data_IF_040128694863
#
_entry.id   IF_040128694863
#
_cell.length_a   1.000
_cell.length_b   1.000
_cell.length_c   1.000
_cell.angle_alpha   90.00
_cell.angle_beta   90.00
_cell.angle_gamma   90.00
#
_symmetry.space_group_name_H-M   'P 1'
#
loop_
_entity.id
_entity.type
_entity.pdbx_description
1 polymer ?
#
# COMPACT_ATOMS: atom_id res chain seq x y z
N UNK A 1 -15.62 14.89 11.40
CA UNK A 1 -14.35 15.08 11.50
C UNK A 1 -13.86 13.52 10.78
N UNK A 2 -12.80 14.12 10.14
CA UNK A 2 -12.04 12.83 9.23
C UNK A 2 -11.02 12.51 10.28
N UNK A 3 -11.62 11.18 10.74
CA UNK A 3 -10.82 10.51 11.53
C UNK A 3 -10.50 9.23 11.08
N UNK A 4 -8.78 8.80 11.68
CA UNK A 4 -8.65 7.59 10.72
C UNK A 4 -7.59 7.04 12.05
N UNK A 5 -7.27 5.42 11.70
CA UNK A 5 -6.18 5.10 12.46
C UNK A 5 -4.75 5.75 12.95
N UNK A 6 -4.39 5.45 14.43
CA UNK A 6 -2.97 5.51 14.33
C UNK A 6 -1.81 5.39 13.08
N UNK A 7 -2.52 3.81 13.28
CA UNK A 7 -1.46 3.26 12.11
C UNK A 7 -1.49 4.31 10.27
N UNK A 8 -2.96 4.40 10.00
CA UNK A 8 -2.93 5.01 8.87
C UNK A 8 -1.98 6.31 8.90
N UNK A 9 -2.21 7.10 10.10
CA UNK A 9 -1.44 8.61 10.57
C UNK A 9 0.33 8.22 10.58
N UNK A 10 0.57 7.10 10.90
CA UNK A 10 2.11 6.41 10.95
C UNK A 10 2.31 6.91 9.15
N UNK A 11 1.74 6.11 8.70
CA UNK A 11 1.82 5.39 6.88
C UNK A 11 1.81 7.06 6.24
N UNK A 12 0.60 7.86 6.29
CA UNK A 12 0.55 9.33 5.57
C UNK A 12 1.56 10.22 5.75
N UNK A 13 2.03 10.21 7.32
CA UNK A 13 3.61 11.16 7.75
C UNK A 13 4.87 10.42 8.03
N UNK A 14 4.74 9.24 7.50
CA UNK A 14 5.69 8.44 7.42
C UNK A 14 6.99 8.63 8.63
N UNK A 15 5.84 8.77 9.70
CA UNK A 15 6.72 9.29 10.96
C UNK A 15 6.26 8.00 12.32
N UNK A 16 7.45 7.79 13.08
CA UNK A 16 6.90 6.42 14.25
C UNK A 16 6.08 7.13 14.68
N UNK A 17 5.23 6.07 15.20
CA UNK A 17 4.30 6.14 16.64
C UNK A 17 4.30 6.96 17.66
N UNK A 18 6.09 6.72 18.35
CA UNK A 18 6.36 7.65 19.28
C UNK A 18 6.43 9.15 18.44
N UNK A 19 6.47 9.65 17.62
CA UNK A 19 6.70 10.41 17.05
C UNK A 19 5.20 11.53 16.83
N UNK A 20 4.76 10.52 16.34
CA UNK A 20 3.00 11.05 16.59
C UNK A 20 2.13 11.20 17.71
N UNK A 21 2.81 10.24 18.75
CA UNK A 21 2.26 10.40 20.50
C UNK A 21 2.75 11.93 20.76
N UNK A 22 4.32 12.47 20.18
CA UNK A 22 4.65 13.47 20.80
C UNK A 22 3.82 14.61 20.10
N UNK A 23 3.43 14.49 19.27
CA UNK A 23 2.27 15.70 18.44
C UNK A 23 1.44 15.88 19.21
N UNK A 24 0.36 14.81 19.52
CA UNK A 24 -0.74 14.62 19.77
C UNK A 24 -0.26 15.37 21.58
N UNK A 25 0.84 15.15 22.31
CA UNK A 25 1.40 15.93 23.90
C UNK A 25 1.35 16.94 23.74
N UNK A 26 1.87 17.79 22.69
CA UNK A 26 2.26 19.23 22.41
C UNK A 26 1.61 19.64 21.75
N UNK A 27 -0.01 19.33 21.43
CA UNK A 27 -0.93 19.88 20.99
C UNK A 27 -1.11 19.73 19.29
N UNK A 28 0.10 19.58 18.41
CA UNK A 28 0.00 19.84 17.16
C UNK A 28 -1.37 18.94 16.36
N UNK A 29 -1.47 17.60 16.89
CA UNK A 29 -2.13 16.43 16.14
C UNK A 29 -3.18 16.68 17.09
N UNK A 30 -4.73 16.46 17.08
CA UNK A 30 -5.94 15.95 18.03
C UNK A 30 -6.26 14.85 17.71
N UNK A 31 -6.60 14.23 18.82
CA UNK A 31 -6.87 12.98 18.73
C UNK A 31 -8.26 12.99 19.44
N UNK A 32 -9.19 11.88 18.98
CA UNK A 32 -10.17 11.32 19.65
C UNK A 32 -9.53 10.09 20.07
N UNK A 33 -11.01 9.55 21.22
CA UNK A 33 -11.14 8.29 21.60
C UNK A 33 -12.26 7.76 21.42
N UNK A 34 -12.22 6.18 20.05
CA UNK A 34 -13.48 5.97 20.24
C UNK A 34 -13.51 4.20 20.33
N UNK A 35 -14.10 3.54 21.40
CA UNK A 35 -14.42 2.38 21.93
C UNK A 35 -12.76 1.76 22.17
N UNK A 36 -12.39 2.93 22.92
CA UNK A 36 -10.94 2.26 23.50
C UNK A 36 -9.53 2.64 22.52
N UNK A 37 -9.38 2.47 21.33
CA UNK A 37 -8.88 3.32 20.36
C UNK A 37 -8.66 4.32 19.93
N UNK A 38 -7.54 5.07 19.87
CA UNK A 38 -6.91 6.64 19.52
C UNK A 38 -7.19 6.59 18.02
N UNK A 39 -8.34 7.81 17.57
CA UNK A 39 -8.51 7.75 16.36
C UNK A 39 -7.84 9.53 16.31
N UNK A 40 -6.83 9.44 15.04
CA UNK A 40 -6.41 10.65 14.84
C UNK A 40 -6.87 11.87 13.79
N UNK A 41 -7.27 13.23 13.75
CA UNK A 41 -8.08 14.05 12.98
C UNK A 41 -7.02 14.12 12.06
N UNK A 42 -7.50 13.66 10.73
CA UNK A 42 -6.43 13.76 9.78
C UNK A 42 -6.36 15.45 9.25
N UNK A 43 -7.00 16.38 9.48
CA UNK A 43 -7.34 18.05 9.39
C UNK A 43 -5.67 18.33 9.89
N UNK A 44 -5.73 17.73 11.06
CA UNK A 44 -4.48 18.45 12.03
C UNK A 44 -3.53 17.55 11.31
N UNK A 45 -3.18 16.59 10.77
CA UNK A 45 -2.12 16.20 10.18
C UNK A 45 -1.71 16.55 8.90
N UNK A 46 -2.97 17.87 7.96
CA UNK A 46 -2.20 18.11 6.90
C UNK A 46 -0.91 18.61 6.91
N UNK A 47 -0.13 19.29 7.91
CA UNK A 47 0.98 20.38 7.63
C UNK A 47 2.34 18.96 7.69
N UNK A 48 1.49 17.82 8.07
CA UNK A 48 2.91 16.66 8.19
C UNK A 48 2.96 15.31 7.45
N UNK A 49 1.70 15.72 6.45
CA UNK A 49 2.01 14.76 5.71
C UNK A 49 3.10 14.22 4.68
N UNK A 50 3.04 12.95 4.07
CA UNK A 50 4.41 13.19 3.31
C UNK A 50 4.21 13.00 2.02
N UNK A 51 2.76 12.88 1.44
CA UNK A 51 1.97 13.28 0.47
C UNK A 51 1.27 14.47 0.19
N UNK A 52 0.94 15.11 -1.04
CA UNK A 52 0.22 15.94 -0.70
C UNK A 52 -1.28 15.42 -0.99
N UNK A 53 -2.15 15.97 0.02
CA UNK A 53 -3.19 15.06 0.63
C UNK A 53 -4.21 16.58 0.58
N UNK A 54 -5.25 16.93 0.38
CA UNK A 54 -6.29 17.96 0.37
C UNK A 54 -7.53 17.38 0.98
N UNK A 55 -8.25 18.13 1.17
CA UNK A 55 -9.69 17.78 1.55
C UNK A 55 -10.46 17.03 0.84
N UNK A 56 -10.43 17.06 -0.64
CA UNK A 56 -11.12 16.08 -1.13
C UNK A 56 -10.60 15.05 -1.24
N UNK A 57 -9.31 14.47 -0.90
CA UNK A 57 -8.52 13.12 -0.62
C UNK A 57 -9.32 12.63 0.52
N UNK A 58 -9.60 13.44 1.29
CA UNK A 58 -9.66 12.44 2.84
C UNK A 58 -10.25 11.51 2.29
N UNK A 59 -11.37 11.71 2.03
CA UNK A 59 -12.81 10.90 1.93
C UNK A 59 -12.38 8.92 1.15
N UNK A 60 -10.90 9.84 0.58
CA UNK A 60 -10.34 8.15 -0.05
C UNK A 60 -9.50 7.88 0.97
N UNK A 61 -9.15 8.48 1.94
CA UNK A 61 -7.72 8.32 2.84
C UNK A 61 -9.09 7.35 4.01
N UNK A 62 -10.34 7.90 4.41
CA UNK A 62 -11.01 6.96 5.34
C UNK A 62 -11.37 5.89 4.63
N UNK A 63 -11.41 6.07 3.58
CA UNK A 63 -12.20 4.50 3.07
C UNK A 63 -10.81 3.71 3.19
N UNK A 64 -9.57 3.92 2.90
CA UNK A 64 -8.71 3.27 2.39
C UNK A 64 -8.58 2.70 4.46
N UNK A 65 -8.81 3.26 5.15
CA UNK A 65 -8.50 3.12 6.53
C UNK A 65 -9.27 2.40 7.16
N UNK A 66 -10.72 2.51 6.87
CA UNK A 66 -11.50 1.23 7.01
C UNK A 66 -11.49 0.00 6.43
N UNK A 67 -10.79 -0.20 5.54
CA UNK A 67 -10.46 -1.46 4.50
C UNK A 67 -11.17 -1.51 3.40
N UNK A 68 -11.43 -0.59 2.50
CA UNK A 68 -12.00 -0.90 1.12
C UNK A 68 -10.30 -0.63 0.27
N UNK A 69 -10.79 -2.24 -0.59
CA UNK A 69 -9.65 -2.74 -1.56
C UNK A 69 -8.90 -1.66 -2.97
N UNK A 70 -9.85 -1.04 -2.71
CA UNK A 70 -9.83 -0.28 -4.06
C UNK A 70 -9.51 1.45 -3.55
N UNK A 71 -9.95 1.69 -2.51
CA UNK A 71 -9.34 3.13 -2.12
C UNK A 71 -7.88 2.54 -1.55
N UNK A 72 -7.35 1.74 -1.07
CA UNK A 72 -5.87 1.07 -0.39
C UNK A 72 -5.39 1.30 -1.25
N UNK A 73 -5.72 0.34 -2.65
CA UNK A 73 -5.17 0.69 -4.26
C UNK A 73 -4.63 1.96 -4.65
N UNK A 74 -5.78 3.18 -4.87
CA UNK A 74 -5.62 4.06 -5.27
C UNK A 74 -4.87 5.02 -4.70
N UNK A 75 -4.94 4.73 -2.74
CA UNK A 75 -4.07 5.80 -2.35
C UNK A 75 -2.43 5.20 -2.53
N UNK A 76 -2.19 3.83 -2.49
CA UNK A 76 -0.82 3.35 -2.55
C UNK A 76 -0.43 3.92 -4.42
N UNK A 77 -1.26 4.02 -5.31
CA UNK A 77 -0.60 4.88 -5.84
C UNK A 77 -0.15 6.62 -6.18
N UNK A 78 -1.30 6.97 -5.39
CA UNK A 78 -0.72 8.22 -4.66
C UNK A 78 0.51 8.39 -4.18
N UNK A 79 1.23 7.30 -3.15
CA UNK A 79 2.07 7.25 -2.82
C UNK A 79 3.66 6.89 -3.45
N UNK A 80 2.90 6.27 -4.70
CA UNK A 80 3.89 5.63 -5.42
C UNK A 80 4.42 6.51 -6.44
N UNK A 81 3.40 7.83 -6.94
CA UNK A 81 3.79 8.68 -7.45
C UNK A 81 4.35 10.23 -6.96
N UNK A 82 5.23 10.25 -5.78
CA UNK A 82 5.02 10.36 -4.75
C UNK A 82 7.06 10.39 -4.41
N UNK A 83 6.64 8.75 -5.15
CA UNK A 83 8.33 8.34 -4.47
C UNK A 83 8.46 7.66 -2.77
N UNK A 84 7.22 7.37 -2.54
CA UNK A 84 6.60 7.46 -0.92
C UNK A 84 5.95 5.60 -0.82
N UNK A 85 7.28 4.48 -1.35
CA UNK A 85 7.58 2.99 -1.60
C UNK A 85 6.82 2.50 -0.37
N UNK A 86 7.23 2.78 0.61
CA UNK A 86 7.01 2.42 1.91
C UNK A 86 5.96 1.82 2.10
N UNK A 87 5.13 3.25 2.10
CA UNK A 87 3.61 3.54 2.40
C UNK A 87 2.59 3.04 1.27
N UNK A 88 2.97 3.10 0.03
CA UNK A 88 2.31 2.47 -0.90
C UNK A 88 2.47 1.10 -0.95
N UNK A 89 3.52 0.16 -0.36
CA UNK A 89 3.59 -0.97 -0.62
C UNK A 89 2.65 -1.46 1.21
N UNK A 90 2.92 -0.62 2.06
CA UNK A 90 1.90 -0.66 3.16
C UNK A 90 0.31 -1.29 2.51
N UNK A 91 -0.16 0.24 1.77
CA UNK A 91 -1.74 0.15 0.97
C UNK A 91 -1.61 -0.72 0.10
N UNK A 92 -1.08 -1.22 -0.46
CA UNK A 92 -0.77 -2.48 -1.37
C UNK A 92 -1.03 -3.70 -0.54
N UNK A 93 -0.21 -3.94 0.30
CA UNK A 93 -0.17 -5.25 1.09
C UNK A 93 -1.98 -5.31 2.00
N UNK A 94 -2.52 -4.27 2.45
CA UNK A 94 -3.56 -4.70 2.90
C UNK A 94 -5.01 -4.80 2.26
N UNK A 95 -4.95 -4.24 0.68
CA UNK A 95 -5.47 -4.79 -0.43
C UNK A 95 -5.14 -5.85 -1.05
N UNK A 96 -4.01 -6.24 -0.71
CA UNK A 96 -3.74 -7.87 -1.72
C UNK A 96 -4.28 -8.80 -0.50
N UNK A 97 -4.20 -8.22 0.53
CA UNK A 97 -4.79 -9.81 1.64
C UNK A 97 -5.73 -9.79 1.46
N UNK A 98 -6.85 -8.82 0.82
CA UNK A 98 -8.26 -9.11 0.62
C UNK A 98 -8.61 -9.17 -0.43
N UNK A 99 -7.75 -10.14 -1.61
CA UNK A 99 -7.51 -10.80 -2.66
C UNK A 99 -8.37 -9.62 -3.99
N UNK A 100 -7.47 -8.31 -3.56
CA UNK A 100 -7.89 -7.04 -4.18
C UNK A 100 -6.46 -7.35 -5.71
N UNK A 101 -7.27 -7.97 -7.19
CA UNK A 101 -6.59 -8.41 -8.00
C UNK A 101 -5.04 -7.28 -8.69
N UNK A 102 -5.80 -5.95 -8.68
CA UNK A 102 -5.09 -4.89 -9.00
C UNK A 102 -3.45 -4.38 -8.29
N UNK A 103 -4.17 -4.73 -6.72
CA UNK A 103 -3.10 -4.45 -5.90
C UNK A 103 -1.79 -6.15 -5.64
N UNK A 104 -2.51 -7.22 -5.60
CA UNK A 104 -1.56 -8.18 -6.11
C UNK A 104 -0.76 -8.22 -7.24
N UNK A 105 -1.26 -7.13 -8.16
CA UNK A 105 -0.22 -6.98 -9.48
C UNK A 105 0.57 -6.00 -9.08
N UNK A 106 0.58 -4.86 -8.28
CA UNK A 106 1.49 -3.77 -8.12
C UNK A 106 2.91 -4.37 -7.21
N UNK A 107 2.09 -5.21 -6.22
CA UNK A 107 3.01 -6.12 -5.31
C UNK A 107 4.14 -6.98 -5.78
N UNK A 108 3.26 -7.91 -6.92
CA UNK A 108 3.91 -8.64 -7.94
C UNK A 108 5.37 -7.76 -8.15
N UNK A 109 5.30 -6.81 -9.15
CA UNK A 109 6.09 -5.95 -9.42
C UNK A 109 6.90 -5.11 -8.45
N UNK A 110 6.57 -4.71 -7.68
CA UNK A 110 7.69 -4.41 -6.34
C UNK A 110 8.36 -5.24 -5.97
N UNK A 111 7.89 -6.74 -5.71
CA UNK A 111 8.88 -7.75 -5.54
C UNK A 111 10.25 -8.32 -6.10
N UNK A 112 9.76 -7.98 -7.71
CA UNK A 112 9.84 -7.95 -8.81
C UNK A 112 11.69 -7.66 -9.10
N UNK A 113 10.69 -6.14 -8.87
CA UNK A 113 11.70 -4.94 -9.54
C UNK A 113 12.58 -4.23 -8.43
N UNK A 114 12.03 -4.98 -6.88
CA UNK A 114 12.53 -4.46 -5.87
C UNK A 114 12.35 -3.10 -4.99
N UNK A 115 11.00 -2.84 -6.02
CA UNK A 115 10.99 -1.22 -5.47
C UNK A 115 10.38 -1.02 -3.98
N UNK A 116 10.86 -0.74 -2.86
CA UNK A 116 10.35 -0.40 -1.90
C UNK A 116 10.68 -1.40 -0.97
N UNK A 117 10.83 -2.80 -1.52
CA UNK A 117 10.60 -3.66 -0.73
C UNK A 117 12.18 -4.86 -1.14
N UNK A 118 13.23 -5.12 -0.33
CA UNK A 118 13.83 -6.56 -1.31
C UNK A 118 13.28 -7.22 -2.28
N UNK A 119 14.23 -6.94 -3.02
CA UNK A 119 14.01 -7.91 -4.57
C UNK A 119 14.05 -9.57 -4.07
N UNK A 120 13.00 -10.07 -4.60
CA UNK A 120 12.55 -11.27 -4.35
C UNK A 120 11.62 -11.46 -5.53
N UNK A 121 12.00 -11.95 -6.50
CA UNK A 121 10.97 -11.96 -8.03
C UNK A 121 10.45 -13.95 -7.10
N UNK A 122 10.28 -14.70 -6.41
CA UNK A 122 9.43 -15.69 -6.11
C UNK A 122 8.26 -15.67 -4.95
N UNK A 123 8.63 -14.36 -4.26
CA UNK A 123 7.56 -13.66 -3.84
C UNK A 123 5.94 -12.48 -4.86
N UNK A 124 7.33 -12.18 -5.78
CA UNK A 124 6.67 -11.22 -6.90
C UNK A 124 5.71 -12.06 -7.49
N UNK A 125 6.45 -13.27 -8.27
CA UNK A 125 6.03 -13.98 -9.42
C UNK A 125 4.50 -14.79 -8.73
N UNK A 126 4.56 -15.16 -7.08
CA UNK A 126 3.42 -15.45 -6.09
C UNK A 126 2.16 -14.45 -6.34
N UNK A 127 2.69 -13.21 -6.19
CA UNK A 127 1.37 -12.28 -6.06
C UNK A 127 1.14 -12.60 -7.58
N UNK A 128 1.77 -12.09 -8.68
CA UNK A 128 1.11 -12.30 -9.59
C UNK A 128 0.57 -13.51 -10.11
N UNK A 129 0.95 -14.43 -9.94
CA UNK A 129 -0.16 -16.15 -10.07
C UNK A 129 -1.50 -15.42 -9.30
N UNK A 130 -1.02 -15.27 -8.01
CA UNK A 130 -2.65 -15.20 -7.22
C UNK A 130 -3.90 -13.96 -8.18
N UNK A 131 -3.28 -12.74 -8.28
CA UNK A 131 -3.93 -11.72 -9.56
C UNK A 131 -4.74 -12.73 -10.64
N UNK A 132 -3.36 -13.16 -11.32
CA UNK A 132 -3.67 -14.16 -12.46
C UNK A 132 -4.52 -14.99 -12.68
N UNK A 133 -4.89 -15.98 -11.45
CA UNK A 133 -5.55 -16.64 -10.77
C UNK A 133 -7.36 -16.05 -10.33
N UNK A 134 -7.22 -14.69 -10.15
CA UNK A 134 -8.50 -14.15 -9.89
C UNK A 134 -8.86 -12.90 -11.30
N UNK A 135 -8.43 -13.15 -12.57
CA UNK A 135 -8.92 -12.68 -13.66
C UNK A 135 -7.77 -11.43 -13.88
N UNK A 136 -7.20 -11.47 -13.36
CA UNK A 136 -6.11 -10.40 -14.03
C UNK A 136 -5.32 -10.22 -14.95
N UNK A 137 -5.89 -9.43 -15.69
CA UNK A 137 -5.39 -9.90 -17.47
C UNK A 137 -3.76 -9.57 -17.40
N UNK A 138 -3.10 -8.64 -16.88
CA UNK A 138 -2.18 -8.09 -17.16
C UNK A 138 -1.00 -9.24 -16.53
N UNK A 139 -1.56 -9.46 -15.24
CA UNK A 139 -0.59 -10.59 -14.52
C UNK A 139 -0.97 -11.83 -14.96
N UNK A 140 -2.13 -12.34 -15.54
CA UNK A 140 -2.18 -13.27 -16.66
C UNK A 140 -0.82 -13.69 -17.52
N UNK A 141 -1.16 -12.49 -18.56
CA UNK A 141 -0.01 -12.23 -19.44
C UNK A 141 1.04 -12.44 -19.16
N UNK A 142 1.85 -11.66 -18.07
CA UNK A 142 2.73 -11.84 -17.40
C UNK A 142 3.37 -13.39 -16.79
N UNK A 143 2.70 -13.70 -16.18
CA UNK A 143 2.57 -15.30 -15.55
C UNK A 143 2.97 -16.38 -17.25
N UNK A 144 1.85 -15.81 -17.61
CA UNK A 144 2.26 -17.10 -19.51
C UNK A 144 3.29 -16.33 -19.93
N UNK A 145 3.94 -15.35 -20.14
CA UNK A 145 5.25 -14.93 -20.87
C UNK A 145 6.54 -15.48 -20.10
N UNK A 146 6.81 -15.72 -18.54
CA UNK A 146 7.76 -16.14 -17.74
C UNK A 146 7.76 -18.04 -17.97
N UNK A 147 6.43 -18.24 -17.76
CA UNK A 147 6.14 -20.12 -17.80
C UNK A 147 6.78 -20.16 -18.98
N UNK A 148 6.27 -19.94 -20.31
CA UNK A 148 6.44 -20.05 -21.89
C UNK A 148 8.17 -19.44 -21.77
N UNK A 149 8.63 -18.36 -21.53
CA UNK A 149 9.87 -18.42 -21.52
C UNK A 149 11.09 -19.21 -20.33
N UNK A 150 10.54 -20.20 -19.36
CA UNK A 150 11.16 -21.28 -18.54
C UNK A 150 11.47 -22.50 -19.83
N UNK A 151 9.86 -22.96 -20.36
CA UNK A 151 9.94 -24.00 -21.07
C UNK A 151 10.62 -23.55 -21.97
N UNK A 152 11.14 -22.80 -22.69
CA UNK A 152 12.23 -22.74 -23.98
C UNK A 152 13.32 -22.24 -24.09
N UNK A 153 13.82 -22.71 -22.63
CA UNK A 153 15.44 -22.03 -22.28
C UNK A 153 15.67 -23.65 -22.62
N UNK A 154 16.87 -23.76 -23.68
CA UNK A 154 17.81 -24.80 -23.94
C UNK A 154 18.18 -25.69 -22.80
N UNK A 155 18.56 -26.56 -22.48
CA UNK A 155 19.06 -27.52 -21.54
C UNK A 155 20.17 -27.19 -21.12
N UNK A 156 21.09 -27.19 -19.94
CA UNK A 156 22.19 -26.61 -20.15
C UNK A 156 23.07 -27.91 -20.16
N UNK A 157 23.95 -27.80 -21.37
CA UNK A 157 25.29 -29.06 -21.99
C UNK A 157 25.82 -29.50 -20.61
N UNK A 158 25.13 -30.70 -20.28
CA UNK A 158 26.02 -31.40 -19.15
C UNK A 158 27.18 -31.89 -19.82
#
# INVERSE_FOLDING_TARGET
MNLISLQAAVVLTDRSERTLWRMIADGSVTRTVENGKALIDLHSLAPSLCVPLDADDYALVIKADQGDASAQTDLALIFFSHGKTKGAIYWLEQAGKQGFPEAMNWLGHCYVAGNGVGKDEATGLAWLGKAAALGHVISKAQISGVVYGRVNQPMPNS
#
